data_IF_689252857438
#
_entry.id   IF_689252857438
#
_cell.length_a   1.000
_cell.length_b   1.000
_cell.length_c   1.000
_cell.angle_alpha   90.00
_cell.angle_beta   90.00
_cell.angle_gamma   90.00
#
_symmetry.space_group_name_H-M   'P 1'
#
loop_
_entity.id
_entity.type
_entity.pdbx_description
1 polymer ?
#
# COMPACT_ATOMS: atom_id res chain seq x y z
N UNK A 1 60.79 -27.41 33.38
CA UNK A 1 61.11 -26.59 31.84
C UNK A 1 61.19 -25.30 31.65
N UNK A 2 62.16 -24.29 32.50
CA UNK A 2 61.79 -22.69 32.21
C UNK A 2 61.82 -22.57 30.64
N UNK A 3 60.83 -21.92 30.13
CA UNK A 3 60.79 -21.44 28.76
C UNK A 3 61.31 -20.05 29.01
N UNK A 4 62.56 -20.21 28.60
CA UNK A 4 63.11 -18.80 28.46
C UNK A 4 62.47 -18.08 27.45
N UNK A 5 61.44 -17.05 27.49
CA UNK A 5 61.18 -16.32 26.79
C UNK A 5 61.58 -14.73 26.24
N UNK A 6 62.57 -15.10 24.49
CA UNK A 6 63.23 -14.39 24.16
C UNK A 6 62.21 -12.92 23.82
N UNK A 7 62.56 -12.01 24.60
CA UNK A 7 62.21 -11.11 23.93
C UNK A 7 63.18 -10.07 22.85
N UNK A 8 62.16 -10.10 21.53
CA UNK A 8 62.55 -9.10 20.35
C UNK A 8 62.25 -7.81 20.28
N UNK A 9 63.19 -6.85 20.76
CA UNK A 9 63.39 -5.67 20.72
C UNK A 9 63.56 -4.89 19.32
N UNK A 10 62.55 -4.66 18.27
CA UNK A 10 62.79 -4.15 17.12
C UNK A 10 62.77 -2.54 17.35
N UNK A 11 63.89 -1.43 16.83
CA UNK A 11 63.88 -0.48 16.73
C UNK A 11 63.75 0.56 15.28
N UNK A 12 62.78 0.99 15.21
CA UNK A 12 62.18 1.29 13.88
C UNK A 12 62.54 2.88 13.62
N UNK A 13 63.28 3.35 12.65
CA UNK A 13 63.63 4.89 12.46
C UNK A 13 62.27 5.12 11.35
N UNK A 14 61.65 4.39 10.64
CA UNK A 14 60.43 4.57 9.75
C UNK A 14 59.68 2.92 9.69
N UNK A 15 58.43 3.00 9.98
CA UNK A 15 57.88 1.94 10.17
C UNK A 15 56.05 2.23 8.71
N UNK A 16 55.98 1.65 7.46
CA UNK A 16 54.93 1.61 6.83
C UNK A 16 54.53 0.88 6.52
N UNK A 17 53.09 0.48 6.81
CA UNK A 17 52.30 -0.46 6.26
C UNK A 17 51.16 -0.32 4.99
N UNK A 18 51.32 -0.58 4.23
CA UNK A 18 50.16 0.03 2.95
C UNK A 18 48.94 -1.45 3.31
N UNK A 19 47.91 -0.93 3.37
CA UNK A 19 46.61 -1.97 3.44
C UNK A 19 46.01 -1.41 2.02
N UNK A 20 46.15 -2.68 1.51
CA UNK A 20 45.59 -2.84 0.59
C UNK A 20 43.68 -2.51 0.33
N UNK A 21 43.41 -1.47 -0.01
CA UNK A 21 42.33 -1.25 0.28
C UNK A 21 41.06 -1.17 -1.17
N UNK A 22 41.74 -1.98 -2.19
CA UNK A 22 41.14 -2.64 -3.01
C UNK A 22 39.72 -3.15 -2.91
N UNK A 23 39.64 -4.12 -2.01
CA UNK A 23 38.83 -4.52 -0.63
C UNK A 23 37.62 -3.48 -1.14
N UNK A 24 37.77 -2.30 -0.44
CA UNK A 24 36.88 -1.54 0.35
C UNK A 24 36.43 -0.40 -1.10
N UNK A 25 37.29 -0.78 -2.47
CA UNK A 25 36.72 0.00 -3.67
C UNK A 25 35.38 -0.49 -4.02
N UNK A 26 34.39 0.79 -4.08
CA UNK A 26 32.95 1.07 -3.89
C UNK A 26 32.91 -0.09 -5.74
N UNK A 27 32.45 -1.34 -5.26
CA UNK A 27 31.90 -1.85 -6.61
C UNK A 27 30.29 -1.54 -7.06
N UNK A 28 30.20 -0.88 -7.62
CA UNK A 28 29.47 -0.21 -8.62
C UNK A 28 28.25 -1.61 -8.87
N UNK A 29 27.80 -1.78 -7.61
CA UNK A 29 26.60 -2.60 -7.93
C UNK A 29 25.77 -2.87 -9.38
N UNK A 30 25.28 -3.27 -10.12
CA UNK A 30 25.19 -3.43 -10.91
C UNK A 30 23.57 -3.40 -10.81
N UNK A 31 22.94 -1.95 -11.37
CA UNK A 31 21.80 -1.73 -11.53
C UNK A 31 20.45 -2.73 -11.53
N UNK A 32 21.77 -4.21 -12.05
CA UNK A 32 20.35 -5.04 -12.26
C UNK A 32 19.83 -5.90 -11.23
N UNK A 33 20.27 -5.72 -10.01
CA UNK A 33 20.00 -6.37 -9.21
C UNK A 33 19.28 -5.47 -7.79
N UNK A 34 18.70 -4.21 -8.53
CA UNK A 34 17.91 -3.22 -7.90
C UNK A 34 16.73 -2.76 -8.76
N UNK A 35 16.24 -3.56 -9.91
CA UNK A 35 15.72 -3.83 -10.74
C UNK A 35 14.15 -3.67 -10.36
N UNK A 36 14.45 -4.70 -9.59
CA UNK A 36 13.25 -5.63 -8.90
C UNK A 36 12.46 -4.80 -7.61
N UNK A 37 13.50 -3.62 -7.16
CA UNK A 37 13.03 -3.01 -6.04
C UNK A 37 12.44 -1.53 -6.47
N UNK A 38 11.16 -1.93 -6.51
CA UNK A 38 9.82 -1.14 -6.74
C UNK A 38 10.04 0.69 -6.23
N UNK A 39 11.22 0.47 -5.11
CA UNK A 39 11.91 2.08 -4.78
C UNK A 39 12.31 3.06 -5.33
N UNK A 40 13.42 1.54 -6.09
CA UNK A 40 14.67 2.24 -6.63
C UNK A 40 14.72 3.04 -8.20
N UNK A 41 13.16 2.41 -8.77
CA UNK A 41 12.29 2.72 -9.78
C UNK A 41 12.48 4.03 -10.55
N UNK A 42 13.03 4.67 -11.24
CA UNK A 42 12.32 5.90 -11.90
C UNK A 42 10.93 6.14 -12.59
N UNK A 43 10.32 7.09 -12.74
CA UNK A 43 9.28 7.35 -13.36
C UNK A 43 8.62 6.58 -14.56
N UNK A 44 9.22 6.80 -15.08
CA UNK A 44 9.67 5.93 -16.54
C UNK A 44 9.80 4.60 -16.61
N UNK A 45 10.51 3.66 -15.34
CA UNK A 45 10.40 2.27 -15.51
C UNK A 45 9.50 1.87 -14.52
N UNK A 46 9.11 2.87 -13.41
CA UNK A 46 7.71 2.48 -13.40
C UNK A 46 6.45 2.26 -13.55
N UNK A 47 6.57 3.46 -14.71
CA UNK A 47 5.28 3.25 -15.85
C UNK A 47 5.27 2.03 -16.59
N UNK A 48 6.17 1.02 -17.08
CA UNK A 48 6.72 0.53 -17.66
C UNK A 48 6.52 -1.00 -17.02
N UNK A 49 6.76 -0.94 -16.31
CA UNK A 49 6.40 -2.16 -15.19
C UNK A 49 4.99 -2.23 -14.80
N UNK A 50 4.04 -1.04 -14.41
CA UNK A 50 2.65 -1.22 -14.46
C UNK A 50 2.12 -1.31 -15.78
N UNK A 51 2.34 -1.27 -16.61
CA UNK A 51 1.97 -1.47 -18.07
C UNK A 51 2.26 -3.30 -18.13
N UNK A 52 3.43 -3.46 -17.73
CA UNK A 52 3.84 -5.35 -18.40
C UNK A 52 2.83 -5.79 -17.15
N UNK A 53 2.80 -5.37 -15.56
CA UNK A 53 1.89 -6.26 -14.79
C UNK A 53 0.48 -5.95 -14.95
N UNK A 54 -0.09 -5.31 -15.43
CA UNK A 54 -1.58 -4.70 -16.05
C UNK A 54 -1.72 -5.64 -17.57
N UNK A 55 -0.94 -5.49 -18.59
CA UNK A 55 -1.13 -6.84 -19.57
C UNK A 55 -0.88 -8.43 -19.20
N UNK A 56 0.02 -8.60 -18.00
CA UNK A 56 0.00 -10.07 -17.94
C UNK A 56 -1.09 -10.64 -16.97
N UNK A 57 -1.86 -9.59 -16.13
CA UNK A 57 -2.79 -9.63 -15.05
C UNK A 57 -4.39 -9.77 -16.28
N UNK A 58 -4.55 -9.09 -17.23
CA UNK A 58 -5.61 -9.48 -18.69
C UNK A 58 -4.84 -10.65 -19.55
N UNK A 59 -3.94 -11.07 -19.33
CA UNK A 59 -3.45 -12.23 -20.47
C UNK A 59 -3.84 -13.16 -19.30
N UNK A 60 -3.62 -13.33 -17.84
CA UNK A 60 -4.06 -14.44 -17.32
C UNK A 60 -5.50 -14.58 -17.24
N UNK A 61 -6.34 -13.72 -17.20
CA UNK A 61 -7.90 -13.54 -17.04
C UNK A 61 -8.36 -14.35 -18.44
N UNK A 62 -7.78 -13.62 -19.20
CA UNK A 62 -8.21 -14.37 -20.70
C UNK A 62 -7.62 -15.79 -20.42
N UNK A 63 -6.35 -16.39 -20.22
CA UNK A 63 -5.91 -17.56 -20.19
C UNK A 63 -7.18 -18.62 -19.26
N UNK A 64 -7.35 -17.88 -18.29
CA UNK A 64 -8.14 -18.62 -16.74
C UNK A 64 -9.95 -18.66 -18.28
N UNK A 65 -10.35 -17.47 -18.83
CA UNK A 65 -12.03 -17.52 -19.47
C UNK A 65 -11.39 -19.01 -20.46
N UNK A 66 -10.78 -19.12 -21.34
CA UNK A 66 -10.44 -19.72 -22.04
C UNK A 66 -10.37 -21.35 -21.79
N UNK A 67 -9.35 -21.44 -20.44
CA UNK A 67 -9.43 -23.22 -20.16
C UNK A 67 -10.71 -23.13 -19.36
N UNK A 68 -11.39 -22.10 -18.42
CA UNK A 68 -12.65 -22.86 -18.35
C UNK A 68 -13.82 -23.05 -19.24
N UNK A 69 -13.58 -21.93 -20.21
CA UNK A 69 -14.20 -22.78 -21.51
C UNK A 69 -14.09 -23.59 -22.00
N UNK A 70 -12.98 -24.54 -22.11
CA UNK A 70 -12.60 -25.54 -22.55
C UNK A 70 -13.13 -26.80 -21.69
N UNK A 71 -13.16 -26.75 -20.14
CA UNK A 71 -13.87 -27.88 -18.96
C UNK A 71 -14.88 -27.19 -19.14
N UNK A 72 -15.46 -26.86 -19.54
CA UNK A 72 -17.12 -26.56 -19.20
C UNK A 72 -17.86 -27.29 -20.42
N UNK A 73 -17.17 -27.20 -21.69
CA UNK A 73 -17.68 -28.12 -22.84
C UNK A 73 -18.84 -26.98 -23.51
N UNK A 74 -19.15 -25.81 -23.43
CA UNK A 74 -19.50 -24.96 -24.22
C UNK A 74 -18.92 -24.78 -25.33
N UNK A 75 -18.42 -25.72 -26.12
CA UNK A 75 -18.08 -25.51 -27.58
C UNK A 75 -18.96 -25.65 -28.81
N UNK A 76 -20.14 -25.09 -27.68
CA UNK A 76 -21.57 -25.66 -29.09
C UNK A 76 -21.91 -24.49 -29.35
N UNK A 77 -21.73 -24.07 -30.64
CA UNK A 77 -21.91 -23.01 -31.76
C UNK A 77 -23.43 -22.09 -30.99
N UNK A 78 -24.44 -23.40 -30.47
CA UNK A 78 -25.45 -22.54 -30.04
C UNK A 78 -25.09 -21.85 -28.89
N UNK A 79 -24.40 -22.23 -28.36
CA UNK A 79 -23.95 -21.40 -26.79
C UNK A 79 -23.25 -20.26 -26.97
N UNK A 80 -22.35 -20.05 -28.42
CA UNK A 80 -21.77 -19.23 -28.33
C UNK A 80 -22.74 -18.33 -29.32
N UNK A 81 -23.87 -18.11 -29.52
CA UNK A 81 -24.91 -17.18 -30.19
C UNK A 81 -25.58 -16.73 -28.50
N UNK A 82 -25.74 -17.50 -27.94
CA UNK A 82 -26.57 -17.04 -26.77
C UNK A 82 -25.78 -15.91 -25.69
N UNK A 83 -24.61 -16.81 -25.24
CA UNK A 83 -23.51 -16.13 -25.09
C UNK A 83 -23.27 -14.67 -25.17
N UNK A 84 -23.20 -14.47 -26.58
CA UNK A 84 -23.48 -12.45 -27.70
C UNK A 84 -24.68 -12.22 -27.44
N UNK A 85 -25.93 -12.94 -27.41
CA UNK A 85 -26.75 -12.38 -26.83
C UNK A 85 -26.95 -11.70 -25.83
N UNK A 86 -26.69 -12.28 -24.08
CA UNK A 86 -26.50 -11.78 -23.08
C UNK A 86 -25.52 -11.24 -22.29
N UNK A 87 -25.30 -10.26 -22.39
CA UNK A 87 -23.70 -9.19 -22.00
C UNK A 87 -23.89 -9.48 -19.98
N UNK A 88 -25.09 -10.45 -19.48
CA UNK A 88 -24.98 -10.86 -18.57
C UNK A 88 -25.29 -12.80 -18.30
N UNK A 89 -24.33 -13.26 -17.71
CA UNK A 89 -24.73 -14.75 -17.37
C UNK A 89 -25.55 -15.16 -16.54
N UNK A 90 -26.92 -15.33 -17.01
CA UNK A 90 -27.73 -15.85 -16.17
C UNK A 90 -26.91 -17.43 -16.16
N UNK A 91 -26.39 -17.92 -14.98
CA UNK A 91 -26.44 -19.26 -15.13
C UNK A 91 -27.87 -19.85 -14.50
N UNK A 92 -28.53 -19.98 -15.85
CA UNK A 92 -29.56 -20.78 -15.85
C UNK A 92 -29.15 -21.95 -15.86
N UNK A 93 -28.88 -22.59 -14.80
CA UNK A 93 -28.58 -24.20 -14.32
C UNK A 93 -29.27 -24.64 -12.77
N UNK A 94 -30.75 -23.80 -12.75
CA UNK A 94 -31.56 -23.67 -12.01
C UNK A 94 -32.33 -24.68 -12.49
N UNK A 95 -32.80 -25.50 -13.59
CA UNK A 95 -33.47 -26.22 -14.16
C UNK A 95 -33.35 -27.63 -15.15
N UNK A 96 -32.02 -27.98 -14.75
CA UNK A 96 -31.59 -29.07 -15.14
C UNK A 96 -31.50 -30.17 -13.81
N UNK A 97 -32.39 -30.72 -13.69
CA UNK A 97 -32.17 -32.25 -12.99
C UNK A 97 -30.96 -33.04 -13.69
N UNK A 98 -29.73 -32.76 -13.42
CA UNK A 98 -28.96 -33.52 -14.46
C UNK A 98 -28.83 -34.90 -13.31
N UNK A 99 -29.25 -35.25 -12.30
CA UNK A 99 -29.73 -36.87 -11.78
C UNK A 99 -30.66 -37.24 -12.95
N UNK A 100 -31.29 -36.62 -13.31
CA UNK A 100 -32.52 -37.27 -14.11
C UNK A 100 -32.06 -37.71 -15.93
N UNK A 101 -31.05 -37.30 -16.24
CA UNK A 101 -30.43 -37.56 -17.03
C UNK A 101 -29.94 -39.13 -16.82
N UNK A 102 -29.17 -39.55 -15.59
CA UNK A 102 -28.61 -40.52 -15.22
C UNK A 102 -29.08 -41.59 -15.19
N UNK A 103 -30.39 -41.53 -14.60
CA UNK A 103 -31.20 -42.34 -14.28
C UNK A 103 -31.75 -43.60 -14.79
N UNK A 104 -31.44 -43.25 -16.61
CA UNK A 104 -31.97 -44.61 -17.32
C UNK A 104 -30.45 -45.35 -17.51
N UNK A 105 -29.79 -45.19 -17.04
CA UNK A 105 -28.27 -46.12 -17.43
C UNK A 105 -28.22 -47.27 -16.33
N UNK A 106 -26.97 -47.63 -16.34
CA UNK A 106 -26.70 -49.05 -15.79
C UNK A 106 -26.14 -48.29 -14.87
N UNK A 107 -26.39 -48.69 -13.03
CA UNK A 107 -25.50 -48.70 -12.09
C UNK A 107 -24.16 -48.35 -12.12
N UNK A 108 -23.67 -49.01 -12.94
CA UNK A 108 -21.97 -49.15 -13.23
C UNK A 108 -21.75 -47.83 -13.97
N UNK A 109 -22.33 -47.50 -15.22
CA UNK A 109 -22.53 -46.43 -16.05
C UNK A 109 -22.74 -45.24 -15.27
N UNK A 110 -23.89 -44.55 -14.34
CA UNK A 110 -23.82 -43.83 -13.38
C UNK A 110 -22.67 -43.79 -12.31
N UNK A 111 -22.37 -44.64 -11.94
CA UNK A 111 -21.17 -44.14 -11.20
C UNK A 111 -19.82 -43.82 -11.94
N UNK A 112 -19.34 -43.95 -12.90
CA UNK A 112 -18.63 -43.62 -13.52
C UNK A 112 -19.04 -42.26 -14.19
N UNK A 113 -19.93 -42.08 -14.33
CA UNK A 113 -20.13 -40.67 -14.84
C UNK A 113 -20.17 -39.48 -13.65
N UNK A 114 -20.71 -39.81 -12.61
CA UNK A 114 -20.36 -39.17 -11.20
C UNK A 114 -19.19 -38.92 -11.05
N UNK A 115 -18.43 -39.84 -11.28
CA UNK A 115 -17.06 -40.21 -10.67
C UNK A 115 -15.96 -38.89 -11.26
N UNK A 116 -15.97 -39.12 -13.47
CA UNK A 116 -15.63 -38.25 -14.21
C UNK A 116 -16.35 -36.87 -13.76
N UNK A 117 -17.46 -36.60 -13.61
CA UNK A 117 -17.52 -35.71 -13.08
C UNK A 117 -17.55 -35.15 -12.19
N UNK A 118 -17.29 -35.37 -11.21
CA UNK A 118 -16.64 -34.89 -10.07
C UNK A 118 -14.94 -34.84 -9.64
N UNK A 119 -14.44 -35.62 -10.89
CA UNK A 119 -12.72 -35.46 -10.94
C UNK A 119 -12.49 -34.04 -11.43
N UNK A 120 -13.99 -33.87 -12.51
CA UNK A 120 -13.40 -32.42 -13.56
C UNK A 120 -14.00 -31.41 -12.90
N UNK A 121 -15.01 -31.42 -12.22
CA UNK A 121 -15.44 -30.41 -10.89
C UNK A 121 -14.30 -29.90 -9.89
N UNK A 122 -13.64 -30.51 -9.54
CA UNK A 122 -12.27 -30.84 -8.56
C UNK A 122 -11.18 -29.76 -9.44
N UNK A 123 -10.87 -30.58 -10.60
CA UNK A 123 -9.93 -30.22 -11.15
C UNK A 123 -10.51 -28.18 -11.43
N UNK A 124 -11.53 -28.48 -11.88
CA UNK A 124 -11.92 -26.97 -12.23
C UNK A 124 -12.18 -25.83 -11.30
N UNK A 125 -12.00 -26.41 -10.01
CA UNK A 125 -12.21 -25.67 -8.31
C UNK A 125 -10.64 -25.43 -8.16
N UNK A 126 -9.89 -26.46 -8.42
CA UNK A 126 -8.47 -26.33 -7.97
C UNK A 126 -7.96 -24.92 -8.64
N UNK A 127 -7.72 -25.08 -10.23
CA UNK A 127 -7.45 -24.43 -11.45
C UNK A 127 -8.07 -22.97 -11.22
N UNK A 128 -9.10 -23.17 -10.83
CA UNK A 128 -9.80 -21.86 -10.79
C UNK A 128 -9.02 -21.08 -9.18
N UNK A 129 -9.37 -21.72 -8.34
CA UNK A 129 -8.67 -21.41 -7.12
C UNK A 129 -7.10 -21.00 -7.16
N UNK A 130 -5.96 -21.35 -8.07
CA UNK A 130 -4.78 -21.56 -8.21
C UNK A 130 -4.69 -19.91 -9.16
N UNK A 131 -5.57 -19.53 -10.40
CA UNK A 131 -5.23 -18.69 -11.21
C UNK A 131 -6.00 -17.41 -10.43
N UNK A 132 -7.05 -17.44 -9.81
CA UNK A 132 -7.24 -16.36 -8.62
C UNK A 132 -6.51 -15.94 -8.06
N UNK A 133 -5.70 -16.57 -7.12
CA UNK A 133 -4.22 -16.32 -6.17
C UNK A 133 -3.39 -15.64 -6.74
N UNK A 134 -3.11 -16.42 -8.48
CA UNK A 134 -2.02 -15.45 -9.39
C UNK A 134 -2.12 -13.95 -9.59
N UNK A 135 -3.92 -14.27 -9.58
CA UNK A 135 -4.20 -12.45 -10.45
C UNK A 135 -4.31 -11.63 -8.74
N UNK A 136 -4.54 -11.95 -7.68
CA UNK A 136 -4.88 -11.42 -6.87
C UNK A 136 -3.53 -11.09 -6.65
N UNK A 137 -2.00 -11.83 -6.38
CA UNK A 137 -0.49 -11.35 -6.56
C UNK A 137 0.11 -10.28 -7.26
N UNK A 138 -0.45 -10.96 -8.58
CA UNK A 138 -0.34 -9.36 -9.43
C UNK A 138 -0.78 -8.13 -9.55
N UNK A 139 -1.96 -8.32 -8.59
CA UNK A 139 -3.16 -6.86 -8.47
C UNK A 139 -2.00 -6.47 -7.24
N UNK A 140 -1.64 -7.47 -6.12
CA UNK A 140 -0.71 -6.70 -5.03
C UNK A 140 0.29 -5.99 -5.69
N UNK A 141 1.26 -6.93 -6.50
CA UNK A 141 2.65 -5.97 -7.15
C UNK A 141 2.08 -4.95 -7.96
N UNK A 142 0.98 -4.71 -8.76
CA UNK A 142 0.62 -3.84 -9.23
C UNK A 142 -0.18 -2.42 -8.63
N UNK A 143 -0.09 -2.67 -7.44
CA UNK A 143 -0.70 -1.53 -6.37
C UNK A 143 0.82 -1.32 -5.60
N UNK A 144 1.48 -1.88 -5.46
CA UNK A 144 2.72 -1.41 -5.03
C UNK A 144 3.70 -0.44 -6.02
N UNK A 145 3.81 -0.97 -7.36
CA UNK A 145 4.30 0.01 -8.27
C UNK A 145 3.40 1.46 -8.64
N UNK A 146 2.03 1.33 -8.29
CA UNK A 146 1.36 2.26 -8.36
C UNK A 146 1.61 3.52 -7.05
N UNK A 147 1.70 2.79 -5.98
CA UNK A 147 1.82 3.65 -4.58
C UNK A 147 3.25 4.34 -4.65
N UNK A 148 4.55 3.04 -5.06
CA UNK A 148 5.52 3.87 -5.42
C UNK A 148 5.77 5.17 -6.51
N UNK A 149 4.99 4.68 -7.49
CA UNK A 149 4.56 5.79 -8.63
C UNK A 149 4.47 7.62 -7.95
N UNK A 150 2.92 7.38 -7.17
CA UNK A 150 2.40 8.45 -6.89
C UNK A 150 3.52 8.81 -5.53
N UNK A 151 3.98 8.04 -4.62
CA UNK A 151 4.92 8.22 -3.85
C UNK A 151 5.83 9.63 -4.04
N UNK A 152 6.61 9.03 -5.14
CA UNK A 152 7.57 10.30 -5.88
C UNK A 152 6.73 11.53 -5.94
N UNK A 153 5.64 12.28 -6.62
CA UNK A 153 4.82 13.22 -6.81
C UNK A 153 4.13 13.99 -5.32
N UNK A 154 4.19 12.38 -4.57
CA UNK A 154 3.49 13.17 -3.06
C UNK A 154 4.53 13.83 -2.28
N UNK A 155 5.77 13.07 -2.31
CA UNK A 155 7.01 13.78 -1.71
C UNK A 155 7.03 15.54 -1.88
N UNK A 156 7.19 15.76 -2.77
CA UNK A 156 6.97 16.93 -3.25
C UNK A 156 6.19 18.10 -2.78
N UNK A 157 4.78 18.04 -2.80
CA UNK A 157 3.71 17.65 -2.25
C UNK A 157 3.74 18.55 -0.76
N UNK A 158 4.46 17.14 -0.36
CA UNK A 158 4.66 17.41 1.01
C UNK A 158 5.73 18.07 1.83
N UNK A 159 6.52 18.57 1.00
CA UNK A 159 7.67 19.24 1.41
C UNK A 159 7.21 20.95 1.04
N UNK A 160 6.49 21.38 0.78
CA UNK A 160 5.74 22.35 0.15
C UNK A 160 4.41 22.56 1.51
N UNK A 161 3.90 21.43 1.82
CA UNK A 161 3.32 21.64 3.18
C UNK A 161 3.71 21.27 4.59
N UNK A 162 4.77 21.11 4.50
CA UNK A 162 5.84 21.45 5.48
C UNK A 162 6.10 22.65 5.99
N UNK A 163 6.82 23.45 4.72
CA UNK A 163 6.68 24.67 5.10
C UNK A 163 5.68 25.58 5.43
N UNK A 164 4.57 25.66 4.75
CA UNK A 164 3.42 26.21 5.37
C UNK A 164 3.47 25.84 6.56
N UNK A 165 3.59 24.68 7.18
CA UNK A 165 3.47 24.40 8.67
C UNK A 165 4.06 25.31 9.06
N UNK A 166 5.69 24.62 9.07
CA UNK A 166 6.22 25.46 10.11
C UNK A 166 7.10 26.41 10.26
N UNK A 167 6.76 27.68 8.54
CA UNK A 167 6.78 28.89 9.24
C UNK A 167 5.66 29.75 10.11
N UNK A 168 4.69 29.28 9.98
CA UNK A 168 3.67 29.56 10.87
C UNK A 168 3.92 29.57 12.24
N UNK A 169 4.35 28.14 12.82
CA UNK A 169 4.84 27.29 13.92
C UNK A 169 5.87 28.10 14.35
N UNK A 170 6.66 28.44 14.06
CA UNK A 170 8.01 29.49 14.41
C UNK A 170 7.52 30.80 14.54
N UNK A 171 6.58 31.51 14.09
CA UNK A 171 5.94 32.87 14.05
C UNK A 171 5.50 32.74 15.37
N UNK A 172 4.18 32.19 15.40
CA UNK A 172 3.08 31.95 16.69
C UNK A 172 4.06 31.50 17.78
N UNK A 173 4.93 31.09 18.21
CA UNK A 173 5.78 30.61 19.34
C UNK A 173 6.82 31.29 19.29
N UNK A 174 7.31 32.39 18.75
CA UNK A 174 8.30 33.27 18.90
C UNK A 174 8.54 34.23 20.67
N UNK A 175 7.34 34.04 21.22
CA UNK A 175 8.00 34.43 22.26
C UNK A 175 7.53 33.36 23.52
N UNK A 176 7.74 32.54 23.20
CA UNK A 176 8.17 30.61 24.06
C UNK A 176 9.46 30.70 24.33
N UNK A 177 10.27 30.62 23.50
CA UNK A 177 11.97 30.76 23.20
C UNK A 177 12.01 29.49 22.45
N UNK A 178 13.08 28.68 21.62
CA UNK A 178 13.17 27.89 20.64
C UNK A 178 12.48 26.25 20.97
N UNK A 179 12.68 26.04 22.10
CA UNK A 179 12.23 24.85 22.12
C UNK A 179 10.92 24.24 22.01
N UNK A 180 9.86 24.73 22.31
CA UNK A 180 8.50 24.81 21.89
C UNK A 180 8.28 24.30 20.39
N UNK A 181 8.65 25.15 19.50
CA UNK A 181 8.95 24.94 17.66
C UNK A 181 9.02 23.66 17.58
N UNK A 182 10.20 23.26 18.03
CA UNK A 182 11.28 22.06 17.63
C UNK A 182 10.07 20.86 18.44
N UNK A 183 9.76 20.83 19.04
CA UNK A 183 8.76 19.71 20.02
C UNK A 183 7.55 19.74 19.66
N UNK A 184 6.67 20.97 18.76
CA UNK A 184 5.58 20.53 17.97
C UNK A 184 5.91 20.25 16.49
N UNK A 185 6.79 19.88 16.05
CA UNK A 185 7.45 19.96 14.78
C UNK A 185 7.54 18.30 14.64
N UNK A 186 8.36 17.99 16.01
CA UNK A 186 8.34 16.69 16.05
C UNK A 186 6.66 15.89 16.15
N UNK A 187 5.88 16.28 17.02
CA UNK A 187 4.76 15.52 17.24
C UNK A 187 4.00 15.93 15.94
N UNK A 188 3.81 16.61 15.03
CA UNK A 188 3.47 17.24 13.75
C UNK A 188 4.08 15.86 12.70
N UNK A 189 5.43 16.25 12.91
CA UNK A 189 5.94 14.65 12.26
C UNK A 189 6.06 13.45 12.43
N UNK A 190 5.66 12.96 13.68
CA UNK A 190 5.39 11.74 13.93
C UNK A 190 3.79 11.39 13.49
N UNK A 191 3.15 12.43 13.73
CA UNK A 191 1.35 12.16 13.34
C UNK A 191 1.71 12.14 11.95
N UNK A 192 2.19 12.88 10.90
CA UNK A 192 2.46 12.59 9.39
C UNK A 192 2.79 11.47 8.89
N UNK A 193 3.80 10.73 9.71
CA UNK A 193 4.32 9.46 9.52
C UNK A 193 3.44 8.59 9.66
N UNK A 194 2.79 8.52 10.47
CA UNK A 194 1.88 7.55 11.14
C UNK A 194 0.83 7.04 9.97
N UNK A 195 -0.03 8.72 9.59
CA UNK A 195 -0.94 8.60 8.62
C UNK A 195 -0.12 8.12 7.29
N UNK A 196 0.86 8.28 7.07
CA UNK A 196 1.61 7.98 5.90
C UNK A 196 1.51 6.03 5.40
N UNK A 197 1.83 5.96 6.63
CA UNK A 197 1.90 4.62 6.80
C UNK A 197 0.58 3.93 6.89
N UNK A 198 0.19 4.19 7.37
CA UNK A 198 -1.31 3.53 7.40
C UNK A 198 -2.18 3.60 5.73
N UNK A 199 -1.74 5.12 5.28
CA UNK A 199 -2.61 5.08 3.83
C UNK A 199 -1.93 4.45 2.66
N UNK A 200 -0.38 4.00 2.78
CA UNK A 200 0.22 3.10 1.84
C UNK A 200 0.03 1.66 1.79
N UNK A 201 -0.52 1.41 3.39
CA UNK A 201 -1.03 -0.09 3.50
C UNK A 201 -2.52 -0.20 3.42
N UNK A 202 -2.79 0.68 3.37
CA UNK A 202 -4.14 0.74 2.50
C UNK A 202 -4.87 0.74 1.40
N UNK A 203 -3.58 1.14 0.49
CA UNK A 203 -3.10 1.40 -1.05
C UNK A 203 -3.01 0.29 -1.81
N UNK A 204 -1.72 -0.33 -0.97
CA UNK A 204 -1.13 -1.78 -1.16
C UNK A 204 -2.23 -2.84 -1.21
N UNK A 205 -3.35 -3.21 0.42
CA UNK A 205 -4.18 -4.16 -0.12
C UNK A 205 -5.07 -3.84 -0.88
N UNK A 206 -5.81 -3.25 -2.05
CA UNK A 206 -5.95 -3.65 -3.38
C UNK A 206 -7.33 -3.13 -2.78
N UNK A 207 -7.78 -3.01 -1.85
CA UNK A 207 -9.83 -2.90 -1.65
C UNK A 207 -10.16 -1.02 -2.18
N UNK A 208 -9.25 -0.50 -1.93
CA UNK A 208 -9.62 1.01 -2.09
C UNK A 208 -8.86 1.32 -3.53
N UNK A 209 -9.09 2.76 -4.07
CA UNK A 209 -8.11 3.36 -5.14
C UNK A 209 -6.87 3.90 -4.81
N UNK A 210 -6.01 2.50 -5.40
CA UNK A 210 -4.34 3.07 -4.77
C UNK A 210 -4.10 5.06 -4.91
N UNK A 211 -4.32 5.77 -5.32
CA UNK A 211 -4.13 6.74 -5.59
C UNK A 211 -4.71 7.96 -4.07
N UNK A 212 -6.12 7.11 -3.48
CA UNK A 212 -6.73 7.64 -2.13
C UNK A 212 -5.95 7.80 -1.08
N UNK A 213 -5.28 6.37 -1.39
CA UNK A 213 -4.69 5.79 0.02
C UNK A 213 -3.53 6.47 0.21
N UNK A 214 -2.97 6.17 -0.96
CA UNK A 214 -1.56 7.13 -0.72
C UNK A 214 -1.06 8.65 -0.69
N UNK A 215 -2.27 9.66 -1.45
CA UNK A 215 -2.21 10.63 -0.84
C UNK A 215 -3.21 11.11 0.21
N UNK A 216 -3.43 9.93 1.46
CA UNK A 216 -4.04 10.30 2.41
C UNK A 216 -3.58 11.25 3.60
N UNK A 217 -2.29 11.30 3.47
CA UNK A 217 -1.45 12.21 4.61
C UNK A 217 -1.23 13.46 3.73
N UNK A 218 -1.42 13.57 2.49
CA UNK A 218 -1.38 15.04 1.98
C UNK A 218 -2.95 15.71 2.30
N UNK A 219 -3.86 14.68 2.20
CA UNK A 219 -5.64 15.52 2.45
C UNK A 219 -5.51 15.88 4.10
N UNK A 220 -4.62 15.21 4.63
CA UNK A 220 -5.05 15.55 6.07
C UNK A 220 -4.43 16.79 6.78
N UNK A 221 -3.11 16.61 6.25
CA UNK A 221 -2.05 17.52 6.19
C UNK A 221 -2.68 19.13 5.71
N UNK A 222 -3.36 18.72 4.73
CA UNK A 222 -3.67 20.14 3.95
C UNK A 222 -4.14 21.62 4.51
N UNK A 223 -5.51 21.18 5.49
CA UNK A 223 -6.76 21.54 5.70
C UNK A 223 -5.82 22.24 7.29
N UNK A 224 -4.88 21.21 7.67
CA UNK A 224 -4.06 21.75 8.86
C UNK A 224 -2.63 23.03 8.75
N UNK A 225 -2.45 23.16 7.54
CA UNK A 225 -0.89 23.99 7.10
C UNK A 225 -2.39 25.19 6.57
N UNK A 226 -3.31 24.81 6.10
CA UNK A 226 -4.16 26.38 5.75
C UNK A 226 -4.64 27.06 7.30
N UNK A 227 -4.92 25.82 7.82
CA UNK A 227 -5.72 26.72 9.51
C UNK A 227 -4.07 27.53 10.21
N UNK A 228 -3.40 26.52 10.17
CA UNK A 228 -1.76 27.59 10.71
C UNK A 228 -1.40 28.57 10.08
N UNK A 229 -1.32 28.73 8.74
CA UNK A 229 -1.26 29.79 7.77
C UNK A 229 -2.72 30.81 8.55
N UNK A 230 -3.45 30.77 8.13
CA UNK A 230 -4.06 31.51 8.64
C UNK A 230 -4.23 32.57 9.76
N UNK A 231 -3.91 31.49 10.89
CA UNK A 231 -3.94 31.86 11.92
C UNK A 231 -3.08 33.21 12.16
N UNK A 232 -1.59 32.15 12.03
CA UNK A 232 -0.08 33.09 12.16
C UNK A 232 -0.66 34.80 11.37
N UNK A 233 -0.92 34.71 10.11
CA UNK A 233 -1.54 36.10 8.82
C UNK A 233 -2.63 36.64 10.46
N UNK A 234 -3.04 36.59 11.46
CA UNK A 234 -4.35 37.15 11.86
C UNK A 234 -3.83 37.66 12.88
N UNK A 235 -2.32 37.35 13.20
CA UNK A 235 -1.67 38.17 14.57
C UNK A 235 -2.67 37.88 16.25
N UNK A 236 -2.94 36.63 16.38
CA UNK A 236 -4.04 36.27 17.17
C UNK A 236 -3.19 35.39 17.59
N UNK A 237 -2.52 35.34 19.21
CA UNK A 237 -1.87 34.20 19.81
C UNK A 237 -2.62 33.12 19.67
N UNK A 238 -2.14 31.93 19.15
CA UNK A 238 -3.23 30.87 19.29
C UNK A 238 -2.49 29.95 21.09
N UNK A 239 -1.76 30.53 21.86
CA UNK A 239 -1.30 29.79 23.05
C UNK A 239 -1.69 30.98 23.84
N UNK A 240 -2.50 32.16 23.94
CA UNK A 240 -2.99 32.96 24.79
C UNK A 240 -3.52 32.11 25.77
N UNK A 241 -3.32 31.74 27.01
CA UNK A 241 -3.84 30.84 27.97
C UNK A 241 -4.76 31.30 28.64
N UNK A 242 -5.18 32.86 28.36
CA UNK A 242 -6.28 33.30 28.76
C UNK A 242 -7.38 33.39 27.52
N UNK A 243 -6.96 33.61 26.84
CA UNK A 243 -8.42 33.33 25.89
C UNK A 243 -8.94 31.32 26.01
N UNK A 244 -8.32 30.82 25.81
CA UNK A 244 -9.03 29.44 26.51
C UNK A 244 -9.40 29.44 27.41
N UNK A 245 -8.95 29.67 28.75
CA UNK A 245 -9.67 29.84 30.22
C UNK A 245 -10.39 30.34 29.97
N UNK A 246 -11.14 31.80 28.96
CA UNK A 246 -12.08 32.45 28.86
C UNK A 246 -12.96 31.58 28.00
N UNK A 247 -12.71 30.45 27.31
CA UNK A 247 -13.77 30.06 26.23
C UNK A 247 -14.37 28.86 27.11
N UNK A 248 -13.37 27.81 27.74
CA UNK A 248 -13.85 26.99 28.78
C UNK A 248 -14.74 27.37 29.91
N UNK A 249 -14.80 28.61 30.36
CA UNK A 249 -15.31 29.31 31.60
C UNK A 249 -16.65 29.61 30.84
N UNK A 250 -16.80 29.99 29.89
CA UNK A 250 -18.03 30.36 29.27
C UNK A 250 -18.50 28.84 28.69
N UNK A 251 -18.28 27.77 28.35
CA UNK A 251 -19.00 26.95 28.00
C UNK A 251 -19.32 26.20 30.01
N UNK A 252 -18.44 26.22 30.68
CA UNK A 252 -19.05 25.89 31.85
C UNK A 252 -19.90 26.50 32.44
N UNK A 253 -19.90 27.98 32.35
CA UNK A 253 -21.33 28.92 32.84
C UNK A 253 -22.51 28.69 31.82
N UNK A 254 -22.53 28.45 31.03
CA UNK A 254 -23.39 27.56 30.15
C UNK A 254 -24.22 26.43 30.25
N UNK A 255 -23.67 25.39 30.75
CA UNK A 255 -23.40 24.34 31.84
C UNK A 255 -24.66 24.51 32.69
N UNK A 256 -23.94 24.98 33.62
CA UNK A 256 -24.41 25.40 35.34
C UNK A 256 -25.76 26.20 34.86
N UNK A 257 -25.80 27.22 33.81
CA UNK A 257 -27.53 27.95 33.66
C UNK A 257 -28.29 26.46 33.47
N UNK A 258 -28.15 25.93 33.21
CA UNK A 258 -29.17 24.79 32.23
C UNK A 258 -29.55 24.00 33.62
N UNK A 259 -28.60 23.79 34.82
CA UNK A 259 -29.03 23.13 36.04
C UNK A 259 -30.12 23.82 36.48
N UNK A 260 -30.01 24.99 36.82
CA UNK A 260 -30.78 26.36 37.58
C UNK A 260 -32.34 26.71 36.94
N UNK A 261 -32.41 26.17 35.97
CA UNK A 261 -33.64 26.31 35.09
C UNK A 261 -34.61 24.91 35.50
N UNK A 262 -34.33 23.72 36.19
CA UNK A 262 -34.97 22.45 35.96
C UNK A 262 -34.77 22.16 37.91
N UNK A 263 -34.85 23.03 38.67
CA UNK A 263 -34.94 23.16 40.13
C UNK A 263 -36.12 23.75 40.35
#
# INVERSE_FOLDING_TARGET
DDKKYQLFQTNFDQWEKHFDLSQFALQKTDEIFFKDVSRMCNISQLQTKIDTVRGSIQSRKNNLYDNLKAYLFFSNPRFDSIAKATSTFPIVLSNIKGLDLVKNESRMEQQDIIEVATAKARNIKSYTGSSTKDIFYLRSDLNEFKVEYHRKFKLTFICILFFFIGAPLGDIIRKGGLGWPIFFSIIIFIFFYAINIIGERIAEGSTYQVFTGTWMSVYVLTPMAIFLTIKANSDSSIFNKDTYLKKTKRLFQFFQKKETIHA
#
